data_IF_886059365221
#
_entry.id   IF_886059365221
#
_cell.length_a   1.000
_cell.length_b   1.000
_cell.length_c   1.000
_cell.angle_alpha   90.00
_cell.angle_beta   90.00
_cell.angle_gamma   90.00
#
_symmetry.space_group_name_H-M   'P 1'
#
loop_
_entity.id
_entity.type
_entity.pdbx_description
1 polymer ?
#
# COMPACT_ATOMS: atom_id res chain seq x y z
N UNK A 1 -20.39 39.50 -29.84
CA UNK A 1 -21.00 37.98 -29.36
C UNK A 1 -20.11 37.08 -29.57
N UNK A 2 -19.23 36.93 -28.98
CA UNK A 2 -18.61 35.42 -29.07
C UNK A 2 -19.69 34.21 -29.08
N UNK A 3 -19.73 33.51 -29.92
CA UNK A 3 -20.24 32.16 -30.72
C UNK A 3 -19.90 31.23 -29.31
N UNK A 4 -20.70 30.44 -28.49
CA UNK A 4 -20.30 29.94 -27.28
C UNK A 4 -19.85 28.53 -28.49
N UNK A 5 -18.66 28.00 -28.04
CA UNK A 5 -18.16 26.93 -28.87
C UNK A 5 -18.66 25.29 -28.36
N UNK A 6 -19.72 25.49 -28.92
CA UNK A 6 -20.64 24.06 -28.43
C UNK A 6 -19.88 22.71 -28.51
N UNK A 7 -18.65 22.83 -29.00
CA UNK A 7 -17.65 21.35 -29.46
C UNK A 7 -16.76 21.40 -28.44
N UNK A 8 -16.54 22.40 -27.78
CA UNK A 8 -15.38 22.17 -26.51
C UNK A 8 -16.13 21.68 -25.44
N UNK A 9 -17.28 22.24 -25.07
CA UNK A 9 -18.33 21.61 -23.65
C UNK A 9 -18.29 20.16 -23.99
N UNK A 10 -18.70 19.87 -25.83
CA UNK A 10 -19.29 18.20 -25.78
C UNK A 10 -18.11 17.62 -25.81
N UNK A 11 -16.43 18.16 -25.62
CA UNK A 11 -15.03 17.34 -25.48
C UNK A 11 -14.92 17.13 -24.07
N UNK A 12 -15.40 18.60 -23.12
CA UNK A 12 -15.29 18.14 -21.90
C UNK A 12 -15.92 16.96 -21.31
N UNK A 13 -17.79 17.13 -21.47
CA UNK A 13 -18.25 16.15 -21.42
C UNK A 13 -17.81 14.64 -21.84
N UNK A 14 -17.46 14.61 -22.59
CA UNK A 14 -17.08 13.25 -23.50
C UNK A 14 -16.00 12.74 -22.28
N UNK A 15 -14.98 13.38 -22.03
CA UNK A 15 -13.89 13.17 -20.85
C UNK A 15 -14.22 13.17 -19.30
N UNK A 16 -15.47 14.16 -18.86
CA UNK A 16 -16.16 13.21 -18.03
C UNK A 16 -16.62 11.79 -17.77
N UNK A 17 -17.61 11.65 -19.11
CA UNK A 17 -18.47 10.54 -18.99
C UNK A 17 -17.34 9.63 -19.40
N UNK A 18 -16.19 9.69 -19.93
CA UNK A 18 -14.79 8.62 -20.35
C UNK A 18 -13.77 8.57 -19.32
N UNK A 19 -13.82 9.70 -18.11
CA UNK A 19 -13.35 8.83 -16.70
C UNK A 19 -13.93 7.67 -16.01
N UNK A 20 -12.97 6.78 -16.21
CA UNK A 20 -12.70 5.24 -15.81
C UNK A 20 -14.42 5.30 -14.50
N UNK A 21 -15.26 4.66 -14.90
CA UNK A 21 -16.27 4.20 -13.97
C UNK A 21 -15.44 4.15 -13.03
N UNK A 22 -15.13 4.88 -11.79
CA UNK A 22 -14.90 4.20 -10.35
C UNK A 22 -14.47 3.29 -9.96
N UNK A 23 -13.77 2.15 -10.01
CA UNK A 23 -13.38 0.98 -10.11
C UNK A 23 -13.91 0.68 -8.54
N UNK A 24 -15.37 0.06 -8.64
CA UNK A 24 -16.03 -0.07 -7.35
C UNK A 24 -14.85 -1.37 -6.70
N UNK A 25 -13.73 -1.10 -5.22
CA UNK A 25 -12.77 -1.68 -5.17
C UNK A 25 -13.18 -3.16 -4.98
N UNK A 26 -12.89 -4.34 -5.83
CA UNK A 26 -13.47 -5.83 -5.45
C UNK A 26 -12.57 -6.51 -3.91
N UNK A 27 -13.40 -6.43 -3.20
CA UNK A 27 -13.08 -7.00 -1.62
C UNK A 27 -11.90 -7.93 -2.16
N UNK A 28 -12.09 -8.91 -2.80
CA UNK A 28 -11.10 -10.53 -3.22
C UNK A 28 -9.64 -9.79 -3.96
N UNK A 29 -9.51 -8.38 -4.71
CA UNK A 29 -8.44 -8.27 -5.12
C UNK A 29 -7.74 -7.64 -3.94
N UNK A 30 -8.75 -7.26 -3.36
CA UNK A 30 -7.95 -6.24 -1.93
C UNK A 30 -7.06 -7.14 -1.46
N UNK A 31 -8.45 -8.31 -0.84
CA UNK A 31 -7.82 -9.90 -0.13
C UNK A 31 -6.81 -10.24 -0.55
N UNK A 32 -6.49 -10.35 -1.60
CA UNK A 32 -4.88 -11.26 -2.48
C UNK A 32 -3.71 -10.20 -2.39
N UNK A 33 -4.04 -9.10 -2.54
CA UNK A 33 -2.87 -8.08 -2.62
C UNK A 33 -2.56 -7.97 -0.93
N UNK A 34 -3.45 -8.26 -0.02
CA UNK A 34 -2.82 -7.85 1.72
C UNK A 34 -2.16 -9.47 1.66
N UNK A 35 -2.66 -10.75 1.43
CA UNK A 35 -1.99 -11.60 1.63
C UNK A 35 -0.45 -11.75 0.79
N UNK A 36 -0.25 -10.99 -0.32
CA UNK A 36 0.37 -10.77 -0.97
C UNK A 36 1.77 -10.26 -0.47
N UNK A 37 1.29 -8.73 0.39
CA UNK A 37 2.03 -7.88 0.99
C UNK A 37 2.51 -8.91 2.58
N UNK A 38 1.53 -9.25 2.97
CA UNK A 38 2.14 -9.96 4.35
C UNK A 38 3.65 -11.04 4.21
N UNK A 39 3.17 -11.51 3.01
CA UNK A 39 4.53 -12.47 2.77
C UNK A 39 5.45 -11.93 2.26
N UNK A 40 5.52 -10.59 1.26
CA UNK A 40 6.80 -9.72 1.16
C UNK A 40 7.05 -8.83 2.45
N UNK A 41 6.30 -8.96 3.41
CA UNK A 41 6.80 -8.34 4.84
C UNK A 41 7.60 -9.17 5.57
N UNK A 42 6.97 -10.05 5.42
CA UNK A 42 7.57 -11.63 6.01
C UNK A 42 8.82 -11.62 5.89
N UNK A 43 9.27 -12.11 4.20
CA UNK A 43 10.62 -11.97 3.91
C UNK A 43 11.46 -10.85 4.12
N UNK A 44 11.09 -10.03 4.04
CA UNK A 44 11.39 -8.41 4.43
C UNK A 44 12.50 -8.54 5.39
N UNK A 45 11.55 -9.13 6.67
CA UNK A 45 11.82 -8.93 7.70
C UNK A 45 12.66 -9.73 8.26
N UNK A 46 13.12 -10.54 7.86
CA UNK A 46 14.50 -11.76 7.55
C UNK A 46 15.56 -10.64 7.33
N UNK A 47 15.27 -9.75 6.57
CA UNK A 47 16.77 -8.78 6.01
C UNK A 47 17.52 -8.26 7.26
N UNK A 48 16.31 -7.82 7.90
CA UNK A 48 16.50 -7.02 9.33
C UNK A 48 16.86 -7.43 10.29
N UNK A 49 17.37 -6.41 11.36
CA UNK A 49 17.51 -7.00 12.86
C UNK A 49 16.94 -5.81 13.45
N UNK A 50 16.56 -6.77 15.13
CA UNK A 50 16.27 -5.53 16.44
C UNK A 50 14.74 -4.64 16.15
N UNK A 51 14.57 -3.43 15.74
CA UNK A 51 13.68 -3.20 15.87
C UNK A 51 12.63 -2.63 14.56
N UNK A 52 13.48 -2.82 13.39
CA UNK A 52 13.21 -2.80 12.28
C UNK A 52 12.37 -4.20 11.84
N UNK A 53 12.84 -5.08 12.68
CA UNK A 53 13.03 -6.35 12.09
C UNK A 53 11.17 -6.88 12.40
N UNK A 54 10.88 -6.41 14.12
CA UNK A 54 9.81 -6.29 14.89
C UNK A 54 8.75 -5.79 13.94
N UNK A 55 9.35 -4.42 13.61
CA UNK A 55 7.91 -3.59 12.70
C UNK A 55 7.52 -4.53 11.69
N UNK A 56 8.74 -4.91 10.69
CA UNK A 56 7.76 -5.58 9.67
C UNK A 56 7.27 -6.82 10.03
N UNK A 57 7.84 -7.31 11.08
CA UNK A 57 6.86 -8.43 11.69
C UNK A 57 5.22 -8.00 12.10
N UNK A 58 4.99 -6.65 12.84
CA UNK A 58 4.24 -6.51 12.99
C UNK A 58 3.31 -6.40 11.48
N UNK A 59 3.73 -5.44 10.78
CA UNK A 59 2.93 -5.13 9.91
C UNK A 59 2.71 -6.69 8.52
N UNK A 60 3.44 -7.26 8.33
CA UNK A 60 2.63 -8.73 7.70
C UNK A 60 2.06 -9.17 8.42
N UNK A 61 1.84 -9.79 9.91
CA UNK A 61 0.79 -9.77 10.88
C UNK A 61 -0.45 -9.04 10.25
N UNK A 62 -0.28 -7.71 10.29
CA UNK A 62 -1.64 -7.11 10.33
C UNK A 62 -2.03 -6.99 8.76
N UNK A 63 -1.32 -7.38 7.39
CA UNK A 63 -1.82 -7.66 6.40
C UNK A 63 -2.77 -8.95 6.33
N UNK A 64 -2.19 -9.77 6.48
CA UNK A 64 -2.74 -11.43 7.40
C UNK A 64 -4.31 -11.20 8.38
N UNK A 65 -4.21 -9.74 8.95
CA UNK A 65 -5.46 -9.95 9.33
C UNK A 65 -6.30 -9.58 8.98
N UNK A 66 -5.98 -8.26 7.75
CA UNK A 66 -6.33 -7.23 6.56
C UNK A 66 -7.27 -8.30 5.65
N UNK A 67 -6.64 -9.28 5.32
CA UNK A 67 -6.93 -9.82 4.11
C UNK A 67 -7.90 -11.72 4.76
N UNK A 68 -7.63 -11.85 6.17
CA UNK A 68 -8.83 -12.66 6.63
C UNK A 68 -10.06 -11.57 6.96
N UNK A 69 -10.20 -10.73 7.40
CA UNK A 69 -11.08 -10.03 7.26
C UNK A 69 -12.51 -9.47 6.04
N UNK A 70 -11.18 -9.20 5.03
CA UNK A 70 -12.26 -9.14 3.60
C UNK A 70 -12.60 -10.57 3.46
N UNK A 71 -11.82 -11.34 3.27
CA UNK A 71 -12.53 -13.04 3.36
C UNK A 71 -13.68 -13.56 4.15
N UNK A 72 -13.89 -12.48 5.07
CA UNK A 72 -15.23 -12.88 6.21
C UNK A 72 -16.09 -11.88 5.74
N UNK A 73 -15.78 -10.87 4.82
CA UNK A 73 -16.61 -9.89 4.16
C UNK A 73 -17.48 -10.85 2.86
N UNK A 74 -16.47 -11.49 1.77
CA UNK A 74 -16.62 -11.91 1.02
C UNK A 74 -17.66 -13.31 1.22
N UNK A 75 -17.18 -14.17 2.68
CA UNK A 75 -18.27 -15.07 2.84
C UNK A 75 -19.51 -14.45 3.26
N UNK A 76 -19.59 -13.47 3.95
CA UNK A 76 -21.03 -12.50 3.97
C UNK A 76 -21.93 -12.35 3.00
N UNK A 77 -21.16 -11.85 2.17
CA UNK A 77 -21.68 -10.86 0.56
C UNK A 77 -22.07 -12.01 -0.50
N UNK A 78 -20.88 -12.85 -0.45
CA UNK A 78 -21.27 -13.95 -1.62
C UNK A 78 -21.18 -15.62 -1.69
N UNK A 79 -22.23 -16.04 -1.83
CA UNK A 79 -22.62 -17.25 -1.93
C UNK A 79 -21.48 -18.42 -2.10
N UNK A 80 -20.82 -17.99 -2.92
CA UNK A 80 -19.34 -19.25 -2.98
C UNK A 80 -18.24 -18.07 -3.46
N UNK A 81 -17.88 -17.52 -2.45
CA UNK A 81 -16.52 -16.77 -2.43
C UNK A 81 -15.01 -18.02 -2.99
N UNK A 82 -14.83 -17.39 -4.21
CA UNK A 82 -13.63 -18.15 -4.57
C UNK A 82 -12.30 -18.43 -3.64
N UNK A 83 -11.54 -19.28 -3.95
CA UNK A 83 -10.18 -19.31 -2.69
C UNK A 83 -9.72 -18.30 -3.48
N UNK A 84 -9.21 -17.60 -2.55
CA UNK A 84 -8.03 -16.85 -2.23
C UNK A 84 -6.48 -16.71 -2.13
N UNK A 85 -6.06 -16.50 -3.15
CA UNK A 85 -4.22 -16.55 -3.25
C UNK A 85 -3.37 -15.34 -3.05
N UNK A 86 -2.24 -15.87 -2.29
CA UNK A 86 -1.57 -14.58 -2.29
C UNK A 86 -0.49 -14.88 -3.36
N UNK A 87 -0.06 -13.31 -4.02
CA UNK A 87 0.38 -13.69 -4.87
C UNK A 87 2.12 -13.37 -4.50
N UNK A 88 2.80 -13.20 -5.99
CA UNK A 88 4.35 -12.35 -5.31
C UNK A 88 4.33 -11.27 -6.13
N UNK A 89 4.95 -10.23 -5.65
CA UNK A 89 5.93 -8.79 -6.33
C UNK A 89 6.82 -8.98 -7.06
N UNK A 90 7.41 -9.87 -7.61
CA UNK A 90 8.33 -10.33 -8.33
C UNK A 90 9.58 -9.79 -8.26
N UNK A 91 10.00 -8.94 -6.70
CA UNK A 91 11.11 -8.21 -6.84
C UNK A 91 11.86 -8.83 -5.43
N UNK A 92 13.13 -8.44 -6.12
CA UNK A 92 14.49 -9.19 -5.13
C UNK A 92 14.72 -8.40 -4.56
N UNK A 93 15.16 -7.09 -4.60
CA UNK A 93 16.06 -6.05 -3.46
C UNK A 93 14.83 -5.32 -2.71
N UNK A 94 15.59 -5.04 -1.94
CA UNK A 94 14.67 -4.60 -0.26
C UNK A 94 14.30 -3.28 -0.53
N UNK A 95 14.95 -2.34 -0.72
CA UNK A 95 14.35 -1.05 -1.15
C UNK A 95 12.87 -0.77 -2.25
N UNK A 96 13.02 -1.70 -3.12
CA UNK A 96 12.12 -1.52 -4.10
C UNK A 96 10.98 -2.24 -3.74
N UNK A 97 11.10 -3.44 -2.88
CA UNK A 97 10.12 -4.28 -1.68
C UNK A 97 9.53 -3.47 -0.98
N UNK A 98 10.16 -2.15 0.03
CA UNK A 98 9.89 -1.76 1.07
C UNK A 98 8.91 -0.95 0.26
N UNK A 99 9.42 0.07 -1.20
CA UNK A 99 8.70 1.27 -1.89
C UNK A 99 7.44 0.63 -2.69
N UNK A 100 7.39 -0.74 -2.88
CA UNK A 100 6.28 -1.17 -3.41
C UNK A 100 5.25 -1.34 -2.51
N UNK A 101 5.86 -1.91 -1.30
CA UNK A 101 4.82 -2.65 -0.22
C UNK A 101 3.89 -1.07 0.15
N UNK A 102 5.49 0.19 0.66
CA UNK A 102 4.50 1.29 1.25
C UNK A 102 3.20 1.40 -0.45
N UNK A 103 3.84 1.98 -1.31
CA UNK A 103 2.59 2.78 -2.34
C UNK A 103 1.10 1.90 -2.23
N UNK A 104 1.48 0.62 -1.85
CA UNK A 104 0.28 -0.54 -2.52
C UNK A 104 -0.60 -0.50 -1.19
N UNK A 105 0.17 -0.13 0.39
CA UNK A 105 -0.67 0.01 1.09
C UNK A 105 -1.82 1.42 1.67
N UNK A 106 -0.74 2.34 0.89
CA UNK A 106 -1.17 4.04 0.07
C UNK A 106 -2.35 3.97 -0.33
N UNK A 107 -2.51 3.30 -1.71
CA UNK A 107 -3.41 3.11 -2.41
C UNK A 107 -4.66 2.23 -1.61
N UNK A 108 -4.14 1.06 -1.00
CA UNK A 108 -5.74 0.48 -0.22
C UNK A 108 -5.91 1.49 0.84
N UNK A 109 -5.45 1.99 1.59
CA UNK A 109 -5.96 3.32 2.35
C UNK A 109 -6.57 4.38 1.62
N UNK A 110 -6.39 4.50 0.67
CA UNK A 110 -7.92 5.34 -0.12
C UNK A 110 -8.47 5.11 -0.35
N UNK A 111 -8.72 3.62 -1.31
CA UNK A 111 -9.73 2.85 -1.21
C UNK A 111 -10.61 2.34 -0.44
N UNK A 112 -10.22 2.04 1.06
CA UNK A 112 -10.60 1.88 2.16
C UNK A 112 -11.40 2.66 2.70
N UNK A 113 -11.06 3.74 2.64
CA UNK A 113 -11.75 5.44 2.73
C UNK A 113 -12.55 5.50 1.94
N UNK A 114 -12.74 4.98 0.68
CA UNK A 114 -13.73 5.26 -0.33
C UNK A 114 -15.17 4.56 0.28
N UNK A 115 -14.78 3.46 1.02
CA UNK A 115 -15.79 2.49 1.30
C UNK A 115 -16.06 2.83 2.71
N UNK A 116 -15.48 3.51 3.44
CA UNK A 116 -16.39 3.66 4.83
C UNK A 116 -18.15 4.13 4.95
N UNK A 117 -18.80 4.70 3.84
CA UNK A 117 -20.11 4.78 3.63
C UNK A 117 -21.22 3.77 3.27
N UNK A 118 -19.91 2.85 3.28
CA UNK A 118 -21.08 1.50 3.12
C UNK A 118 -21.56 1.14 4.33
N UNK A 119 -23.09 0.55 4.32
CA UNK A 119 -23.78 0.26 5.72
C UNK A 119 -23.10 -0.45 6.57
N UNK A 120 -22.85 -1.69 6.42
CA UNK A 120 -22.78 -2.85 6.50
C UNK A 120 -20.86 -2.99 7.23
N UNK A 121 -20.11 -3.08 6.64
CA UNK A 121 -18.75 -2.92 7.54
C UNK A 121 -17.73 -1.61 6.81
N UNK A 122 -18.62 -0.30 6.61
CA UNK A 122 -17.90 0.58 6.57
C UNK A 122 -17.04 1.19 7.83
N UNK A 123 -17.66 0.52 8.80
CA UNK A 123 -16.60 0.84 10.00
C UNK A 123 -14.92 -0.52 9.85
N UNK A 124 -15.24 -1.43 9.29
CA UNK A 124 -14.31 -2.10 8.99
C UNK A 124 -13.16 -1.60 8.29
N UNK A 125 -14.19 -0.93 7.12
CA UNK A 125 -13.39 -0.08 5.77
C UNK A 125 -12.47 0.81 6.55
N UNK A 126 -13.30 1.89 7.59
CA UNK A 126 -12.34 3.05 8.36
C UNK A 126 -11.20 2.52 9.19
N UNK A 127 -11.62 1.51 9.84
CA UNK A 127 -10.30 0.56 10.49
C UNK A 127 -9.28 0.18 9.45
N UNK A 128 -9.17 -0.53 8.30
CA UNK A 128 -9.05 -0.87 7.64
C UNK A 128 -7.83 0.46 6.79
N UNK A 129 -8.77 1.31 6.26
CA UNK A 129 -7.79 2.80 6.23
C UNK A 129 -7.08 3.29 7.22
N UNK A 130 -7.04 3.35 8.32
CA UNK A 130 -6.24 3.70 9.35
C UNK A 130 -5.00 3.41 9.40
N UNK A 131 -4.72 1.89 9.46
CA UNK A 131 -3.96 0.44 10.14
C UNK A 131 -2.99 1.10 8.42
N UNK A 132 -3.49 1.07 7.21
CA UNK A 132 -3.05 0.88 5.61
C UNK A 132 -2.06 2.17 6.03
N UNK A 133 -2.67 3.66 6.14
CA UNK A 133 -2.23 5.04 6.29
C UNK A 133 -0.86 4.82 7.50
N UNK A 134 -1.15 4.41 8.55
CA UNK A 134 -0.26 4.27 9.34
C UNK A 134 1.11 3.33 8.76
N UNK A 135 1.04 1.63 8.39
CA UNK A 135 1.73 1.48 7.80
C UNK A 135 2.97 1.76 6.58
N UNK A 136 2.15 2.45 5.54
CA UNK A 136 2.52 2.88 4.88
C UNK A 136 3.96 4.18 5.17
N UNK A 137 3.39 5.12 6.28
CA UNK A 137 4.11 5.87 6.59
C UNK A 137 5.38 4.96 7.20
N UNK A 138 4.89 4.00 8.20
CA UNK A 138 6.43 3.51 8.54
C UNK A 138 7.10 2.77 7.51
N UNK A 139 6.78 2.14 7.13
CA UNK A 139 7.82 1.90 5.29
C UNK A 139 8.51 2.85 5.13
N UNK A 140 7.85 4.23 4.51
CA UNK A 140 8.69 5.09 4.03
C UNK A 140 9.40 5.86 5.67
N UNK A 141 9.66 6.00 6.75
CA UNK A 141 10.69 5.98 7.57
C UNK A 141 11.86 5.00 7.39
N UNK A 142 10.91 3.60 7.17
CA UNK A 142 12.17 2.78 7.10
C UNK A 142 12.96 2.93 5.92
N UNK A 143 12.74 3.24 4.65
CA UNK A 143 13.19 3.74 3.88
C UNK A 143 14.42 4.56 3.56
N UNK A 144 14.03 5.86 4.49
CA UNK A 144 14.61 7.18 4.22
C UNK A 144 15.43 6.82 5.28
N UNK A 145 15.41 6.18 5.93
CA UNK A 145 16.67 5.59 7.16
C UNK A 145 17.71 4.33 6.74
N UNK A 146 17.49 4.33 5.06
CA UNK A 146 18.44 3.43 4.26
C UNK A 146 19.93 4.20 3.95
N UNK A 147 21.10 3.37 4.21
CA UNK A 147 22.04 3.88 3.40
C UNK A 147 22.04 4.03 1.94
N UNK A 148 22.12 5.36 1.65
CA UNK A 148 21.86 5.61 0.00
C UNK A 148 22.89 4.92 -0.47
N UNK A 149 22.73 4.33 -1.23
CA UNK A 149 24.38 3.69 -2.24
C UNK A 149 24.94 5.01 -3.14
N UNK A 150 26.12 5.02 -2.87
CA UNK A 150 26.83 5.71 -3.78
C UNK A 150 27.21 7.33 -2.82
N UNK A 151 27.33 7.57 -1.57
CA UNK A 151 27.56 8.76 -0.82
C UNK A 151 28.52 7.87 0.15
N UNK A 152 30.20 8.36 -0.84
CA UNK A 152 31.46 7.61 0.05
C UNK A 152 31.18 8.85 1.73
N UNK A 153 30.87 8.01 2.71
CA UNK A 153 31.52 9.05 3.88
C UNK A 153 32.45 9.83 3.74
N UNK A 154 32.24 11.16 3.91
CA UNK A 154 33.04 12.10 4.26
C UNK A 154 34.27 11.72 5.21
N UNK A 155 35.35 10.91 5.33
CA UNK A 155 36.18 11.08 5.74
C UNK A 155 36.18 12.24 6.76
N UNK A 156 36.18 12.20 8.20
CA UNK A 156 36.50 13.05 9.00
C UNK A 156 38.24 14.04 8.71
N UNK A 157 38.20 14.93 8.94
CA UNK A 157 39.54 15.71 8.67
C UNK A 157 41.03 15.08 9.47
N UNK A 158 41.69 14.86 8.89
CA UNK A 158 42.64 14.34 9.36
C UNK A 158 43.24 14.86 11.03
N UNK A 159 43.36 13.67 11.57
CA UNK A 159 43.72 14.03 13.24
C UNK A 159 44.96 14.98 12.60
N UNK A 160 45.85 15.67 13.08
CA UNK A 160 47.17 16.29 13.15
C UNK A 160 47.68 15.36 13.98
N UNK A 161 49.27 14.50 13.32
CA UNK A 161 50.26 14.57 13.93
C UNK A 161 50.44 14.88 15.45
N UNK A 162 50.37 14.41 16.60
CA UNK A 162 51.60 14.70 17.35
C UNK A 162 52.46 14.54 17.64
N UNK A 163 53.91 15.43 17.52
CA UNK A 163 54.90 15.15 17.69
C UNK A 163 55.37 14.95 18.56
#
# INVERSE_FOLDING_TARGET
MEAFDSSKVLRVWQRVRSAPESEVPDPRALAEEELTDAAALAALARRFTGNRRKSLEALAKQAQSHGAQLKGILALTQENAPEIRSGSLGLTQTESLLRRCGDRMHRRGVLYRSLESEPRFGRTYAALAAEEEAGSRLLLELLGSMPRPGIPRRNGPPQPRRR
#
